data_IF_513225240456
#
_entry.id   IF_513225240456
#
_cell.length_a   1.000
_cell.length_b   1.000
_cell.length_c   1.000
_cell.angle_alpha   90.00
_cell.angle_beta   90.00
_cell.angle_gamma   90.00
#
_symmetry.space_group_name_H-M   'P 1'
#
loop_
_entity.id
_entity.type
_entity.pdbx_description
1 polymer ?
#
# COMPACT_ATOMS: atom_id res chain seq x y z
N UNK A 1 -47.73 -55.57 -29.28
CA UNK A 1 -47.00 -55.44 -28.22
C UNK A 1 -45.52 -55.86 -28.39
N UNK A 2 -45.04 -54.22 -29.46
CA UNK A 2 -43.89 -54.00 -29.91
C UNK A 2 -44.46 -52.24 -30.79
N UNK A 3 -43.95 -51.12 -29.44
CA UNK A 3 -43.74 -50.00 -30.22
C UNK A 3 -43.38 -48.64 -29.16
N UNK A 4 -43.46 -49.03 -28.41
CA UNK A 4 -43.26 -48.17 -27.09
C UNK A 4 -41.39 -48.29 -26.43
N UNK A 5 -40.74 -48.69 -26.85
CA UNK A 5 -39.51 -48.24 -26.26
C UNK A 5 -38.33 -47.77 -26.96
N UNK A 6 -38.83 -46.43 -27.84
CA UNK A 6 -37.26 -45.66 -28.82
C UNK A 6 -37.51 -44.65 -28.67
N UNK A 7 -38.16 -44.07 -27.75
CA UNK A 7 -38.77 -42.32 -27.36
C UNK A 7 -37.62 -41.78 -25.99
N UNK A 8 -36.53 -42.34 -25.57
CA UNK A 8 -36.36 -41.73 -23.86
C UNK A 8 -34.83 -41.98 -23.79
N UNK A 9 -33.82 -41.55 -25.61
CA UNK A 9 -32.72 -40.57 -25.28
C UNK A 9 -32.67 -39.85 -26.94
N UNK A 10 -32.87 -38.67 -25.91
CA UNK A 10 -32.53 -37.74 -26.30
C UNK A 10 -33.13 -36.24 -25.44
N UNK A 11 -31.95 -35.61 -25.25
CA UNK A 11 -32.06 -34.27 -24.28
C UNK A 11 -31.57 -34.53 -22.88
N UNK A 12 -30.13 -35.23 -22.66
CA UNK A 12 -29.67 -34.78 -21.49
C UNK A 12 -28.11 -33.91 -22.51
N UNK A 13 -28.22 -32.89 -23.01
CA UNK A 13 -27.68 -31.86 -23.33
C UNK A 13 -27.21 -31.36 -22.18
N UNK A 14 -26.16 -31.77 -21.41
CA UNK A 14 -25.95 -31.18 -20.49
C UNK A 14 -25.46 -29.65 -20.89
N UNK A 15 -26.10 -28.60 -20.03
CA UNK A 15 -25.88 -27.37 -20.03
C UNK A 15 -24.73 -27.16 -18.93
N UNK A 16 -23.63 -27.50 -19.63
CA UNK A 16 -22.30 -27.35 -19.34
C UNK A 16 -22.05 -25.83 -19.24
N UNK A 17 -23.37 -24.77 -18.30
CA UNK A 17 -23.04 -23.31 -18.40
C UNK A 17 -21.38 -23.16 -17.63
N UNK A 18 -20.72 -22.73 -18.84
CA UNK A 18 -19.38 -22.07 -18.64
C UNK A 18 -19.40 -20.94 -17.68
N UNK A 19 -19.07 -21.12 -16.48
CA UNK A 19 -19.22 -19.57 -15.84
C UNK A 19 -18.40 -19.72 -16.13
N UNK A 20 -18.07 -18.07 -16.97
CA UNK A 20 -16.84 -16.92 -17.69
C UNK A 20 -16.72 -17.08 -15.90
N UNK A 21 -15.05 -16.95 -15.95
CA UNK A 21 -14.47 -16.10 -14.94
C UNK A 21 -15.08 -15.16 -14.22
N UNK A 22 -15.72 -14.92 -13.06
CA UNK A 22 -16.09 -13.25 -13.12
C UNK A 22 -14.54 -12.52 -13.17
N UNK A 23 -14.97 -11.16 -13.43
CA UNK A 23 -13.57 -10.68 -13.14
C UNK A 23 -13.30 -9.67 -12.31
N UNK A 24 -12.69 -10.11 -11.33
CA UNK A 24 -11.99 -9.63 -10.14
C UNK A 24 -11.59 -8.73 -10.21
N UNK A 25 -11.87 -7.10 -9.52
CA UNK A 25 -10.66 -6.54 -9.23
C UNK A 25 -8.90 -6.61 -8.78
N UNK A 26 -8.21 -6.48 -9.35
CA UNK A 26 -7.01 -7.05 -8.62
C UNK A 26 -6.08 -5.39 -8.36
N UNK A 27 -5.22 -5.51 -7.16
CA UNK A 27 -5.00 -4.09 -6.93
C UNK A 27 -2.93 -4.47 -7.57
N UNK A 28 -2.16 -4.01 -7.82
CA UNK A 28 -0.54 -3.61 -7.84
C UNK A 28 -0.38 -2.68 -6.93
N UNK A 29 0.97 -2.74 -6.62
CA UNK A 29 1.46 -2.17 -6.18
C UNK A 29 3.54 -2.30 -6.43
N UNK A 30 4.22 -0.99 -6.92
CA UNK A 30 4.98 -0.87 -6.86
C UNK A 30 5.97 0.12 -6.42
N UNK A 31 7.03 0.19 -6.37
CA UNK A 31 8.23 1.35 -5.74
C UNK A 31 9.64 1.27 -6.83
N UNK A 32 10.00 2.37 -7.83
CA UNK A 32 10.87 1.95 -8.77
C UNK A 32 11.81 2.98 -7.77
N UNK A 33 11.91 3.75 -6.42
CA UNK A 33 12.96 4.38 -6.00
C UNK A 33 12.90 5.65 -6.06
N UNK A 34 12.24 6.05 -7.69
CA UNK A 34 11.96 7.43 -7.58
C UNK A 34 10.41 7.35 -7.49
N UNK A 35 9.60 6.90 -7.44
CA UNK A 35 8.43 6.84 -7.02
C UNK A 35 7.89 5.54 -6.43
N UNK A 36 6.59 5.43 -5.88
CA UNK A 36 5.65 4.33 -5.08
C UNK A 36 4.22 4.79 -6.19
N UNK A 37 3.87 3.32 -6.43
CA UNK A 37 2.69 3.22 -7.32
C UNK A 37 1.50 2.53 -6.60
N UNK A 38 0.37 2.72 -6.10
CA UNK A 38 -0.91 1.82 -6.18
C UNK A 38 -1.81 2.09 -7.44
N UNK A 39 -2.45 0.86 -8.11
CA UNK A 39 -3.08 0.47 -8.94
C UNK A 39 -3.69 -0.36 -8.71
N UNK A 40 -5.37 -0.17 -9.01
CA UNK A 40 -6.37 -1.82 -9.05
C UNK A 40 -7.17 -0.94 -10.61
N UNK A 41 -7.34 -2.57 -11.18
CA UNK A 41 -8.21 -2.50 -12.22
C UNK A 41 -8.76 -3.89 -12.43
N UNK A 42 -10.05 -4.39 -13.05
CA UNK A 42 -10.62 -5.53 -13.31
C UNK A 42 -9.74 -6.17 -14.49
N UNK A 43 -9.51 -7.63 -14.87
CA UNK A 43 -9.17 -8.22 -16.46
C UNK A 43 -10.15 -8.67 -16.97
N UNK A 44 -10.70 -8.65 -18.51
CA UNK A 44 -9.45 -7.86 -18.50
C UNK A 44 -9.64 -6.24 -18.45
N UNK A 45 -8.59 -5.31 -18.67
CA UNK A 45 -8.61 -3.94 -18.42
C UNK A 45 -9.20 -3.09 -19.14
N UNK A 46 -10.43 -2.53 -18.22
CA UNK A 46 -11.19 -1.54 -18.78
C UNK A 46 -11.36 -0.09 -18.31
N UNK A 47 -11.27 -0.07 -16.74
CA UNK A 47 -10.95 0.98 -15.93
C UNK A 47 -9.97 0.93 -15.27
N UNK A 48 -9.32 1.76 -14.69
CA UNK A 48 -7.68 1.60 -14.04
C UNK A 48 -8.07 3.23 -12.66
N UNK A 49 -8.12 2.68 -12.07
CA UNK A 49 -7.59 3.58 -10.51
C UNK A 49 -6.46 3.58 -9.92
N UNK A 50 -5.56 4.97 -10.56
CA UNK A 50 -3.76 4.65 -10.53
C UNK A 50 -3.81 5.49 -9.66
N UNK A 51 -2.64 5.60 -8.63
CA UNK A 51 -1.55 7.35 -8.22
C UNK A 51 -0.23 6.70 -7.97
N UNK A 52 0.35 7.76 -7.66
CA UNK A 52 1.60 7.80 -7.20
C UNK A 52 2.19 8.63 -6.41
N UNK A 53 3.10 8.61 -5.35
CA UNK A 53 3.63 9.49 -4.71
C UNK A 53 5.37 9.61 -5.02
N UNK A 54 6.01 10.47 -4.26
CA UNK A 54 7.67 10.10 -4.15
C UNK A 54 8.08 9.43 -3.35
N UNK A 55 8.91 8.56 -3.56
CA UNK A 55 9.70 7.21 -2.96
C UNK A 55 10.18 7.86 -1.86
N UNK A 56 10.78 7.13 -0.88
CA UNK A 56 11.10 7.30 0.34
C UNK A 56 12.97 7.23 0.03
N UNK A 57 13.40 6.47 -1.16
CA UNK A 57 14.56 6.35 -1.49
C UNK A 57 15.33 7.89 -2.23
N UNK A 58 14.08 8.30 -2.81
CA UNK A 58 14.09 9.71 -3.72
C UNK A 58 14.85 9.68 -5.23
N UNK A 59 15.42 8.27 -5.39
CA UNK A 59 16.18 8.34 -6.94
C UNK A 59 15.91 9.33 -7.63
N UNK A 60 16.36 10.00 -8.91
CA UNK A 60 15.77 11.01 -9.81
C UNK A 60 15.08 9.90 -10.72
N UNK A 61 13.97 10.62 -11.32
CA UNK A 61 13.09 9.81 -12.48
C UNK A 61 13.93 9.68 -13.53
N UNK A 62 14.90 10.37 -13.91
CA UNK A 62 15.86 9.66 -14.84
C UNK A 62 16.34 8.50 -14.81
N UNK A 63 16.93 8.04 -13.86
CA UNK A 63 17.36 6.74 -13.52
C UNK A 63 16.87 5.97 -13.20
N UNK A 64 15.24 5.71 -13.36
CA UNK A 64 14.47 4.67 -13.18
C UNK A 64 14.04 4.54 -14.07
N UNK A 65 13.88 5.37 -15.19
CA UNK A 65 13.38 5.58 -16.27
C UNK A 65 12.12 5.99 -16.28
N UNK A 66 11.44 6.64 -15.58
CA UNK A 66 10.25 7.20 -15.15
C UNK A 66 9.94 8.82 -15.78
N UNK A 67 11.21 9.18 -16.62
CA UNK A 67 11.01 10.61 -16.79
C UNK A 67 9.91 10.69 -17.91
N UNK A 68 8.76 10.23 -18.46
CA UNK A 68 7.81 10.90 -18.76
C UNK A 68 6.61 10.73 -17.58
N UNK A 69 6.52 10.62 -16.24
CA UNK A 69 5.80 10.35 -15.07
C UNK A 69 5.71 11.95 -14.62
N UNK A 70 4.51 12.60 -14.57
CA UNK A 70 4.76 13.06 -13.53
C UNK A 70 4.21 12.41 -12.24
N UNK A 71 4.49 13.23 -11.36
CA UNK A 71 4.39 12.85 -9.76
C UNK A 71 2.76 13.72 -9.75
N UNK A 72 1.96 13.06 -9.26
CA UNK A 72 0.69 13.17 -8.88
C UNK A 72 0.56 14.28 -7.90
N UNK A 73 -0.61 15.32 -7.99
CA UNK A 73 -0.59 16.22 -6.42
C UNK A 73 -0.64 14.75 -5.06
N UNK A 74 -0.52 15.53 -4.46
CA UNK A 74 -1.04 15.02 -2.87
C UNK A 74 -2.18 14.65 -2.78
N UNK A 75 -2.27 13.22 -2.52
CA UNK A 75 -3.57 12.53 -2.74
C UNK A 75 -4.68 12.51 -3.72
N UNK A 76 -4.06 12.50 -5.07
CA UNK A 76 -5.32 12.76 -5.90
C UNK A 76 -4.52 11.06 -6.61
N UNK A 77 -5.85 10.47 -6.94
CA UNK A 77 -6.16 9.62 -8.38
C UNK A 77 -6.08 9.84 -9.13
N UNK A 78 -6.12 9.07 -10.50
CA UNK A 78 -6.29 9.01 -11.71
C UNK A 78 -7.37 7.91 -11.70
N UNK A 79 -8.89 8.26 -12.80
CA UNK A 79 -9.45 7.30 -13.40
C UNK A 79 -9.06 7.08 -14.54
N UNK A 80 -8.95 6.00 -15.49
CA UNK A 80 -8.14 5.69 -16.61
C UNK A 80 -9.50 4.63 -17.12
N UNK A 81 -10.27 5.23 -18.51
CA UNK A 81 -10.30 4.62 -19.24
C UNK A 81 -9.65 4.10 -20.63
N UNK A 82 -10.48 2.55 -21.18
CA UNK A 82 -9.53 2.53 -22.34
C UNK A 82 -10.52 3.10 -23.43
N UNK A 83 -10.07 3.35 -24.25
CA UNK A 83 -10.87 3.43 -25.35
C UNK A 83 -12.02 3.09 -26.09
N UNK A 84 -12.17 1.56 -25.98
CA UNK A 84 -13.25 0.82 -26.19
C UNK A 84 -14.53 1.04 -25.31
N UNK A 85 -14.28 1.88 -24.13
CA UNK A 85 -15.53 1.94 -23.26
C UNK A 85 -16.06 3.47 -23.88
N UNK A 86 -15.25 4.59 -24.08
CA UNK A 86 -15.26 5.73 -24.48
C UNK A 86 -15.06 6.34 -26.08
N UNK A 87 -15.79 5.60 -26.82
CA UNK A 87 -15.39 6.16 -28.29
C UNK A 87 -15.30 7.64 -28.42
N UNK A 88 -13.91 8.04 -29.41
CA UNK A 88 -13.96 9.18 -30.07
C UNK A 88 -12.51 9.76 -30.26
N UNK A 89 -12.77 11.13 -30.34
CA UNK A 89 -11.46 11.88 -30.57
C UNK A 89 -11.70 13.37 -29.65
N UNK A 90 -11.22 13.86 -28.67
CA UNK A 90 -11.11 15.07 -28.18
C UNK A 90 -12.03 15.39 -26.80
N UNK A 91 -12.04 16.26 -26.36
CA UNK A 91 -12.76 16.47 -24.78
C UNK A 91 -13.57 15.96 -24.14
N UNK A 92 -14.05 15.37 -23.68
CA UNK A 92 -15.53 14.67 -23.13
C UNK A 92 -15.63 15.25 -21.64
N UNK A 93 -16.97 15.84 -21.67
CA UNK A 93 -17.79 16.34 -20.74
C UNK A 93 -19.44 16.06 -20.12
N UNK A 94 -19.70 14.67 -20.81
CA UNK A 94 -21.23 14.13 -21.24
C UNK A 94 -20.85 12.75 -20.55
N UNK A 95 -19.90 12.38 -20.20
CA UNK A 95 -19.74 10.74 -19.78
C UNK A 95 -20.35 10.96 -18.30
N UNK A 96 -21.44 10.07 -17.80
CA UNK A 96 -22.10 9.53 -16.62
C UNK A 96 -21.22 8.40 -16.23
N UNK A 97 -20.95 8.12 -14.35
CA UNK A 97 -20.45 7.26 -13.93
C UNK A 97 -21.83 6.81 -12.65
N UNK A 98 -22.53 5.88 -12.99
CA UNK A 98 -23.72 5.42 -12.26
C UNK A 98 -23.12 4.42 -11.21
N UNK A 99 -22.79 4.57 -10.12
CA UNK A 99 -22.69 4.30 -8.72
C UNK A 99 -23.62 4.02 -7.95
N UNK A 100 -23.82 2.50 -7.75
CA UNK A 100 -25.40 1.64 -7.41
C UNK A 100 -26.43 2.47 -8.29
N UNK A 101 -27.81 3.36 -7.59
CA UNK A 101 -28.69 4.12 -8.32
C UNK A 101 -27.70 5.77 -8.23
N UNK A 102 -26.86 5.61 -8.05
CA UNK A 102 -26.61 7.27 -8.20
C UNK A 102 -25.95 8.08 -9.16
N UNK A 103 -26.02 8.40 -10.00
CA UNK A 103 -25.25 9.11 -11.55
C UNK A 103 -24.18 10.26 -10.92
N UNK A 104 -23.29 10.28 -11.42
CA UNK A 104 -21.95 11.17 -11.18
C UNK A 104 -21.37 11.51 -12.44
N UNK A 105 -22.16 13.33 -12.72
CA UNK A 105 -21.07 13.62 -14.11
C UNK A 105 -19.71 13.85 -13.92
N UNK A 106 -19.05 12.93 -15.08
CA UNK A 106 -17.73 12.85 -14.74
C UNK A 106 -17.13 14.75 -14.99
N UNK A 107 -16.37 15.44 -14.38
CA UNK A 107 -15.39 15.95 -15.01
C UNK A 107 -14.81 15.54 -16.14
N UNK A 108 -14.10 17.04 -17.23
CA UNK A 108 -14.32 16.96 -18.61
C UNK A 108 -12.51 15.81 -18.56
N UNK A 109 -12.92 14.92 -19.34
CA UNK A 109 -11.74 14.11 -19.35
C UNK A 109 -11.08 14.40 -20.77
N UNK A 110 -9.42 13.75 -20.58
CA UNK A 110 -8.69 14.30 -21.91
C UNK A 110 -7.91 12.83 -22.41
N UNK A 111 -8.06 13.00 -23.21
CA UNK A 111 -7.56 11.36 -23.92
C UNK A 111 -5.96 11.72 -24.41
N UNK A 112 -5.27 10.85 -23.22
CA UNK A 112 -3.70 10.49 -23.55
C UNK A 112 -3.41 10.07 -24.80
N UNK A 113 -3.17 10.78 -25.64
CA UNK A 113 -2.47 10.47 -27.11
C UNK A 113 -1.75 8.95 -27.13
N UNK A 114 -0.72 9.43 -25.94
CA UNK A 114 0.38 8.58 -25.98
C UNK A 114 -0.12 6.87 -25.38
N UNK A 115 -0.86 7.06 -24.90
CA UNK A 115 -1.06 5.67 -23.83
C UNK A 115 -2.45 5.05 -24.40
N UNK A 116 -3.36 5.82 -25.52
CA UNK A 116 -4.59 5.81 -25.38
C UNK A 116 -5.93 5.41 -24.67
N UNK A 117 -5.77 5.98 -23.68
CA UNK A 117 -6.52 6.32 -22.63
C UNK A 117 -7.36 7.81 -22.56
N UNK A 118 -8.51 7.33 -21.62
CA UNK A 118 -9.43 8.58 -20.92
C UNK A 118 -8.80 8.68 -19.49
N UNK A 119 -8.48 10.01 -19.24
CA UNK A 119 -8.08 9.98 -17.81
C UNK A 119 -8.99 11.13 -17.29
N UNK A 120 -8.87 11.17 -16.15
CA UNK A 120 -9.31 12.20 -15.39
C UNK A 120 -8.56 12.06 -13.74
N UNK A 121 -8.04 13.41 -12.95
CA UNK A 121 -7.78 13.65 -11.80
C UNK A 121 -8.89 13.98 -10.71
N UNK A 122 -8.74 12.97 -10.01
CA UNK A 122 -9.82 13.64 -8.58
C UNK A 122 -9.18 13.40 -7.31
N UNK A 123 -9.83 14.39 -6.70
CA UNK A 123 -9.01 13.98 -4.95
C UNK A 123 -9.71 12.56 -4.74
N UNK A 124 -8.19 12.08 -3.44
CA UNK A 124 -8.85 10.76 -3.14
C UNK A 124 -10.17 10.63 -2.39
N UNK A 125 -10.48 11.74 -2.04
CA UNK A 125 -11.91 12.02 -1.14
C UNK A 125 -13.13 12.29 -1.97
N UNK A 126 -12.69 12.48 -3.23
CA UNK A 126 -14.08 12.45 -4.01
C UNK A 126 -15.18 11.47 -3.40
N UNK A 127 -16.60 12.21 -3.16
CA UNK A 127 -17.46 11.37 -2.98
C UNK A 127 -17.77 10.14 -3.82
N UNK A 128 -17.81 10.53 -5.41
CA UNK A 128 -17.72 8.91 -5.92
C UNK A 128 -16.92 8.01 -5.85
N UNK A 129 -15.47 7.99 -5.54
CA UNK A 129 -14.38 6.90 -5.04
C UNK A 129 -15.13 5.90 -4.17
N UNK A 130 -15.77 6.86 -3.00
CA UNK A 130 -16.06 6.21 -1.86
C UNK A 130 -17.00 5.61 -1.67
N UNK A 131 -18.33 6.23 -2.59
CA UNK A 131 -19.26 5.83 -3.59
C UNK A 131 -19.37 4.18 -4.11
N UNK A 132 -17.88 4.34 -4.66
CA UNK A 132 -17.15 3.27 -5.97
C UNK A 132 -16.96 1.89 -4.71
N UNK A 133 -16.15 2.34 -3.73
CA UNK A 133 -15.81 1.26 -3.08
C UNK A 133 -16.80 0.51 -2.15
N UNK A 134 -17.86 1.33 -2.43
CA UNK A 134 -18.89 0.66 -1.61
C UNK A 134 -20.28 -0.06 -2.67
N UNK A 135 -19.82 0.11 -4.02
CA UNK A 135 -20.96 -0.13 -5.08
C UNK A 135 -20.94 -1.62 -4.94
N UNK A 136 -22.42 -2.21 -5.44
CA UNK A 136 -22.92 -3.41 -5.55
C UNK A 136 -22.51 -2.93 -7.81
N UNK A 137 -22.96 -2.22 -8.11
CA UNK A 137 -23.20 -1.76 -9.15
C UNK A 137 -22.55 -0.31 -9.76
N UNK A 138 -21.78 -0.65 -10.62
CA UNK A 138 -21.10 0.19 -11.60
C UNK A 138 -21.58 0.55 -13.04
N UNK A 139 -21.39 1.27 -13.49
CA UNK A 139 -22.05 1.51 -15.13
C UNK A 139 -21.70 2.74 -15.37
N UNK A 140 -20.60 2.75 -16.83
CA UNK A 140 -20.72 3.79 -17.70
C UNK A 140 -21.22 4.35 -18.67
N UNK A 141 -21.57 5.21 -18.55
CA UNK A 141 -22.34 5.85 -19.42
C UNK A 141 -21.66 7.18 -20.11
N UNK A 142 -21.14 6.70 -21.67
CA UNK A 142 -20.69 7.49 -22.14
C UNK A 142 -21.45 8.44 -23.39
N UNK A 143 -22.42 9.21 -22.97
CA UNK A 143 -23.92 9.67 -23.53
C UNK A 143 -24.80 9.17 -23.71
N UNK A 144 -26.03 9.14 -24.57
CA UNK A 144 -27.67 8.60 -24.17
C UNK A 144 -27.41 7.23 -24.34
N UNK A 145 -26.60 6.69 -25.52
CA UNK A 145 -27.18 5.88 -26.15
C UNK A 145 -26.22 4.43 -25.74
N UNK A 146 -25.26 4.80 -25.03
CA UNK A 146 -24.19 3.94 -24.44
C UNK A 146 -23.91 3.49 -23.14
N UNK A 147 -23.80 2.48 -22.77
CA UNK A 147 -23.86 2.09 -21.15
C UNK A 147 -23.05 0.72 -21.09
N UNK A 148 -21.83 0.74 -20.47
CA UNK A 148 -21.33 -0.56 -20.12
C UNK A 148 -21.22 -0.83 -18.73
N UNK A 149 -21.62 -1.94 -18.14
CA UNK A 149 -21.87 -2.12 -17.04
C UNK A 149 -19.91 -3.06 -16.40
N UNK A 150 -19.65 -2.42 -15.21
CA UNK A 150 -18.10 -2.77 -15.03
C UNK A 150 -18.79 -3.81 -13.43
N UNK A 151 -17.48 -4.76 -13.69
CA UNK A 151 -17.71 -5.83 -12.77
C UNK A 151 -17.10 -4.84 -11.38
N UNK A 152 -17.38 -4.58 -10.53
CA UNK A 152 -17.20 -4.67 -9.15
C UNK A 152 -16.65 -5.30 -7.73
N UNK A 153 -16.62 -7.01 -8.35
CA UNK A 153 -15.89 -7.99 -8.02
C UNK A 153 -14.82 -7.61 -7.09
N UNK A 154 -14.49 -7.24 -6.17
CA UNK A 154 -13.15 -7.12 -5.50
C UNK A 154 -12.40 -5.60 -5.60
N UNK A 155 -13.58 -5.03 -5.71
CA UNK A 155 -13.58 -3.63 -6.29
C UNK A 155 -13.08 -2.38 -4.83
N UNK A 156 -14.20 -2.94 -3.87
CA UNK A 156 -13.66 -2.38 -2.65
C UNK A 156 -11.94 -2.52 -1.78
N UNK A 157 -12.03 -3.87 -1.78
CA UNK A 157 -10.66 -4.32 -1.20
C UNK A 157 -9.50 -3.85 -2.46
N UNK A 158 -9.70 -3.69 -3.63
CA UNK A 158 -8.40 -3.34 -4.76
C UNK A 158 -8.56 -2.03 -4.53
N UNK A 159 -9.31 -1.12 -4.80
CA UNK A 159 -9.32 0.18 -4.54
C UNK A 159 -8.57 0.90 -3.10
N UNK A 160 -8.87 -0.17 -2.49
CA UNK A 160 -8.44 0.44 -0.77
C UNK A 160 -6.94 0.42 -0.82
N UNK A 161 -6.37 -0.69 -1.01
CA UNK A 161 -5.35 -1.35 -1.61
C UNK A 161 -4.68 -0.28 -2.48
N UNK A 162 -4.90 0.38 -3.26
CA UNK A 162 -4.45 1.29 -4.18
C UNK A 162 -4.01 2.82 -3.34
N UNK A 163 -4.97 2.27 -3.04
CA UNK A 163 -5.51 4.34 -2.08
C UNK A 163 -4.08 4.09 -0.86
N UNK A 164 -3.95 3.05 -0.20
CA UNK A 164 -3.75 2.71 1.06
C UNK A 164 -2.02 3.09 0.51
N UNK A 165 -1.70 2.53 0.03
CA UNK A 165 -0.59 2.46 -0.91
C UNK A 165 -0.04 4.31 -0.92
N UNK A 166 -0.52 4.94 -1.69
CA UNK A 166 -0.25 6.23 -2.15
C UNK A 166 -0.16 6.83 -1.09
N UNK A 167 -1.20 6.68 -0.33
CA UNK A 167 -1.72 7.86 1.56
C UNK A 167 -0.07 7.32 2.01
N UNK A 168 0.14 6.09 2.06
CA UNK A 168 1.18 5.52 3.01
C UNK A 168 2.66 6.45 2.42
N UNK A 169 2.67 6.61 1.40
CA UNK A 169 4.05 7.59 0.62
C UNK A 169 3.79 8.73 0.73
N UNK A 170 2.27 9.41 0.73
CA UNK A 170 2.44 10.32 0.73
C UNK A 170 2.56 11.19 2.32
N UNK A 171 2.24 10.70 3.21
CA UNK A 171 2.66 10.44 4.92
C UNK A 171 3.99 10.79 5.17
N UNK A 172 4.58 9.45 4.59
CA UNK A 172 6.42 9.46 4.24
C UNK A 172 6.95 10.30 3.67
N UNK A 173 6.30 11.07 2.63
CA UNK A 173 6.70 12.61 2.18
C UNK A 173 6.53 13.74 3.01
N UNK A 174 5.91 13.17 3.83
CA UNK A 174 5.78 14.55 5.15
C UNK A 174 4.00 15.38 5.00
N UNK A 175 3.95 14.91 4.11
CA UNK A 175 1.96 15.29 4.10
C UNK A 175 0.96 15.30 5.07
N UNK A 176 0.00 16.33 5.15
CA UNK A 176 -1.10 16.21 6.19
C UNK A 176 -1.97 15.15 5.92
N UNK A 177 -2.68 14.05 6.19
CA UNK A 177 -3.62 13.45 5.74
C UNK A 177 -4.71 14.21 5.59
N UNK A 178 -5.52 14.56 4.43
CA UNK A 178 -7.25 15.05 4.47
C UNK A 178 -7.98 14.11 5.88
N UNK A 179 -8.86 14.61 6.40
CA UNK A 179 -9.68 13.92 7.64
C UNK A 179 -10.30 12.95 6.76
N UNK A 180 -10.90 13.26 5.82
CA UNK A 180 -11.75 12.31 4.69
C UNK A 180 -10.83 11.02 4.01
N UNK A 181 -9.77 11.04 4.19
CA UNK A 181 -8.92 10.20 4.30
C UNK A 181 -8.25 9.37 5.36
N UNK A 182 -8.50 9.62 6.54
CA UNK A 182 -8.24 9.09 7.84
C UNK A 182 -8.45 7.35 8.08
N UNK A 183 -9.33 6.92 7.29
CA UNK A 183 -9.50 5.28 7.07
C UNK A 183 -8.54 4.64 6.31
N UNK A 184 -7.16 5.41 5.29
CA UNK A 184 -6.31 5.02 4.84
C UNK A 184 -5.18 5.60 5.46
N UNK A 185 -4.73 6.65 6.03
CA UNK A 185 -4.17 6.59 7.17
C UNK A 185 -3.95 5.28 7.64
N UNK A 186 -2.51 4.68 7.98
CA UNK A 186 -2.15 3.59 8.76
C UNK A 186 -2.76 4.17 10.08
N UNK A 187 -3.44 3.03 10.87
CA UNK A 187 -3.48 4.04 12.45
C UNK A 187 -2.36 4.47 13.12
N UNK A 188 -1.21 4.88 12.49
CA UNK A 188 -0.23 4.62 13.11
C UNK A 188 0.85 5.55 12.65
N UNK A 189 0.03 7.01 11.22
CA UNK A 189 0.71 7.74 11.04
C UNK A 189 -0.08 9.27 10.69
N UNK A 190 -0.99 9.33 11.94
CA UNK A 190 -1.05 10.50 12.13
C UNK A 190 -1.03 11.87 12.60
N UNK A 191 0.18 12.60 12.75
CA UNK A 191 0.47 14.06 12.75
C UNK A 191 -0.01 14.48 14.16
N UNK A 192 0.02 13.06 15.31
CA UNK A 192 0.56 14.19 16.82
C UNK A 192 1.32 12.74 16.97
N UNK A 193 2.52 12.84 17.88
CA UNK A 193 3.31 11.18 18.23
C UNK A 193 2.43 10.76 19.08
N UNK A 194 2.43 9.52 18.36
CA UNK A 194 2.40 8.42 18.92
C UNK A 194 3.19 8.16 20.61
N UNK A 195 2.56 7.32 21.28
CA UNK A 195 3.30 6.71 22.68
C UNK A 195 4.40 6.22 22.31
N UNK A 196 4.49 5.19 21.20
CA UNK A 196 5.57 5.09 21.12
C UNK A 196 6.48 5.53 20.11
N UNK A 197 6.56 6.62 19.42
CA UNK A 197 7.33 7.20 18.58
C UNK A 197 7.73 8.12 19.53
N UNK A 198 7.06 9.12 20.19
CA UNK A 198 7.40 10.22 21.75
C UNK A 198 9.29 8.85 22.46
N UNK A 199 7.86 7.67 22.72
CA UNK A 199 9.19 6.92 23.45
C UNK A 199 10.97 7.09 22.51
N UNK A 200 11.02 6.81 21.54
CA UNK A 200 11.48 6.25 20.70
C UNK A 200 12.71 8.01 20.43
N UNK A 201 11.71 8.68 20.32
CA UNK A 201 12.39 10.11 20.12
C UNK A 201 13.26 10.63 21.77
N UNK A 202 12.70 10.23 22.77
CA UNK A 202 13.00 10.02 24.19
C UNK A 202 14.36 9.51 24.58
N UNK A 203 14.17 8.21 23.93
CA UNK A 203 15.57 7.23 23.89
C UNK A 203 16.55 8.27 22.58
N UNK A 204 16.43 8.59 21.64
CA UNK A 204 16.89 9.31 20.88
C UNK A 204 18.33 10.27 21.87
N UNK A 205 17.36 11.12 22.41
CA UNK A 205 17.53 12.33 23.16
C UNK A 205 18.55 12.31 24.26
N UNK A 206 18.29 11.00 24.97
CA UNK A 206 18.88 10.37 26.31
C UNK A 206 19.50 9.41 25.44
N UNK A 207 19.76 9.15 24.49
CA UNK A 207 20.79 8.30 24.13
C UNK A 207 22.41 8.67 23.87
N UNK A 208 21.93 9.92 23.04
CA UNK A 208 22.71 10.98 22.38
C UNK A 208 23.62 12.06 23.25
N UNK A 209 23.06 12.21 25.18
CA UNK A 209 23.06 13.30 25.96
C UNK A 209 23.21 14.50 25.54
N UNK A 210 22.20 15.01 24.53
CA UNK A 210 22.13 15.85 23.58
C UNK A 210 21.77 16.00 22.19
N UNK A 211 21.81 17.09 21.57
CA UNK A 211 21.39 17.40 19.90
C UNK A 211 21.76 16.14 19.07
N UNK A 212 20.94 15.28 18.21
CA UNK A 212 21.21 14.21 17.05
C UNK A 212 20.34 14.99 15.77
N UNK A 213 21.40 14.72 15.05
CA UNK A 213 20.92 15.01 13.85
C UNK A 213 19.99 13.00 13.47
N UNK A 214 18.95 12.72 12.62
CA UNK A 214 17.91 12.26 12.12
C UNK A 214 18.17 11.81 11.13
N UNK A 215 18.54 10.69 10.35
CA UNK A 215 18.39 10.24 9.32
C UNK A 215 16.83 9.78 8.42
N UNK A 216 16.23 9.73 7.24
CA UNK A 216 15.10 9.13 6.86
C UNK A 216 14.42 7.82 7.78
N UNK A 217 15.26 6.99 7.81
CA UNK A 217 15.21 5.76 8.46
C UNK A 217 15.57 5.40 10.06
N UNK A 218 15.88 6.36 10.62
CA UNK A 218 15.76 6.53 11.99
C UNK A 218 14.90 5.93 12.65
N UNK A 219 13.39 6.16 12.70
CA UNK A 219 12.06 5.35 13.04
C UNK A 219 11.55 4.62 11.95
N UNK A 220 11.80 3.67 12.10
CA UNK A 220 10.30 2.38 11.20
C UNK A 220 8.90 1.99 12.14
N UNK A 221 7.90 2.59 11.16
CA UNK A 221 7.05 2.71 11.75
C UNK A 221 5.75 1.18 11.50
N UNK A 222 5.61 0.24 12.88
CA UNK A 222 4.60 -1.00 11.90
C UNK A 222 3.58 -1.22 12.57
N UNK A 223 2.94 -2.40 12.82
CA UNK A 223 1.70 -3.25 13.68
C UNK A 223 2.67 -4.44 13.65
N UNK A 224 3.84 -4.69 14.35
CA UNK A 224 4.88 -5.71 15.26
C UNK A 224 3.56 -6.23 16.13
N UNK A 225 3.09 -6.13 16.92
CA UNK A 225 2.29 -6.64 17.76
C UNK A 225 1.05 -7.05 17.70
N UNK A 226 0.38 -6.62 16.33
CA UNK A 226 -0.95 -6.72 15.76
C UNK A 226 -2.25 -6.05 16.71
N UNK A 227 -2.12 -5.42 17.55
CA UNK A 227 -3.08 -4.54 18.26
C UNK A 227 -3.77 -3.64 17.57
N UNK A 228 -2.91 -2.87 16.04
CA UNK A 228 -3.64 -2.11 15.65
C UNK A 228 -3.00 -0.55 16.35
N UNK A 229 -2.34 -0.49 17.24
CA UNK A 229 -1.29 0.67 17.68
C UNK A 229 0.01 0.73 17.35
N UNK A 230 0.83 1.56 17.02
CA UNK A 230 2.00 1.84 16.23
C UNK A 230 3.07 1.80 17.10
N UNK A 231 3.99 0.29 16.73
CA UNK A 231 4.99 0.06 17.08
C UNK A 231 6.16 0.34 16.30
N UNK A 232 7.35 0.79 17.05
CA UNK A 232 8.91 1.77 16.82
C UNK A 232 9.88 1.04 16.60
N UNK A 233 10.55 1.28 15.59
CA UNK A 233 12.09 0.47 15.74
C UNK A 233 12.92 1.62 15.35
N UNK A 234 13.44 1.91 16.69
CA UNK A 234 14.31 2.74 16.16
C UNK A 234 16.13 1.99 15.66
N UNK A 235 16.33 2.71 14.74
CA UNK A 235 17.45 2.44 14.02
C UNK A 235 18.79 3.42 13.77
N UNK A 236 19.37 2.93 15.30
CA UNK A 236 20.49 3.75 15.50
C UNK A 236 21.63 4.33 14.25
N UNK A 237 21.89 2.91 13.27
CA UNK A 237 22.17 3.49 12.18
C UNK A 237 22.10 4.78 11.40
N UNK A 238 21.02 5.14 11.94
CA UNK A 238 20.35 6.59 11.01
C UNK A 238 20.59 7.64 11.75
N UNK A 239 20.96 7.31 13.49
CA UNK A 239 21.21 8.50 14.34
C UNK A 239 22.47 8.99 14.26
N UNK A 240 22.72 10.13 14.23
CA UNK A 240 24.25 11.11 14.51
C UNK A 240 24.29 11.89 15.89
N UNK A 241 25.11 11.68 16.80
CA UNK A 241 24.89 12.42 18.31
C UNK A 241 25.87 13.46 17.74
N UNK A 242 25.39 14.91 18.26
CA UNK A 242 26.38 15.66 18.12
C UNK A 242 27.74 16.12 19.03
N UNK A 243 26.79 15.78 20.71
CA UNK A 243 27.92 15.70 21.55
C UNK A 243 28.35 14.86 21.75
N UNK A 244 28.43 13.44 21.29
CA UNK A 244 29.69 12.62 21.51
C UNK A 244 29.42 11.47 20.87
N UNK A 245 29.89 9.94 21.21
CA UNK A 245 29.27 8.83 20.30
C UNK A 245 27.59 8.25 21.05
N UNK A 246 27.09 8.21 19.84
CA UNK A 246 25.60 7.62 20.50
C UNK A 246 25.82 6.41 21.63
N UNK A 247 24.93 6.35 22.72
CA UNK A 247 24.94 5.37 23.27
C UNK A 247 23.10 5.38 23.66
N UNK A 248 22.80 4.11 22.74
CA UNK A 248 23.32 2.47 22.46
C UNK A 248 24.49 2.69 21.42
N UNK A 249 24.59 1.18 21.46
CA UNK A 249 25.91 1.13 20.88
C UNK A 249 25.55 1.19 19.14
N UNK A 250 26.63 1.99 18.52
CA UNK A 250 26.76 1.89 17.44
C UNK A 250 28.04 1.45 16.62
N UNK A 251 28.90 -0.40 16.42
CA UNK A 251 30.33 -0.08 16.68
C UNK A 251 30.94 -0.26 15.31
N UNK A 252 32.17 -1.14 14.89
CA UNK A 252 32.28 -1.61 13.85
C UNK A 252 31.91 -2.19 12.65
N UNK A 253 30.39 -2.70 13.05
CA UNK A 253 30.06 -3.61 12.10
C UNK A 253 28.25 -3.73 12.28
N UNK A 254 28.12 -3.85 13.38
CA UNK A 254 26.29 -3.34 14.21
C UNK A 254 26.30 -2.11 15.06
N UNK A 255 24.66 -1.73 15.03
CA UNK A 255 24.20 -1.09 15.43
C UNK A 255 23.20 -1.39 15.99
N UNK A 256 22.86 -0.86 17.23
CA UNK A 256 21.50 -0.92 17.98
C UNK A 256 20.41 -1.03 17.46
N UNK A 257 18.91 -1.75 17.63
CA UNK A 257 18.03 -1.40 16.85
C UNK A 257 17.27 -1.86 18.29
N UNK A 258 16.51 -0.41 18.70
CA UNK A 258 15.30 -0.59 19.74
C UNK A 258 14.01 -0.42 19.22
N UNK A 259 13.40 -1.50 19.29
CA UNK A 259 11.64 -1.83 19.21
C UNK A 259 10.83 -1.90 20.04
N UNK A 260 9.98 -0.43 20.10
CA UNK A 260 9.46 -0.01 21.41
C UNK A 260 7.88 -0.62 20.77
N UNK A 261 7.33 -1.65 21.15
CA UNK A 261 6.24 -2.33 21.70
C UNK A 261 5.07 -1.81 22.42
N UNK A 262 3.51 -1.21 21.71
CA UNK A 262 3.28 -0.65 22.02
C UNK A 262 1.75 -1.35 22.66
N UNK A 263 1.97 -2.76 22.56
CA UNK A 263 1.34 -3.53 23.56
C UNK A 263 2.14 -3.94 25.20
N UNK A 264 3.20 -3.54 25.28
CA UNK A 264 4.85 -4.21 25.75
C UNK A 264 5.24 -2.71 26.70
N UNK A 265 5.70 -2.15 25.75
CA UNK A 265 6.54 -1.05 26.35
C UNK A 265 6.16 0.21 27.51
N UNK A 266 4.35 0.39 27.62
CA UNK A 266 3.62 1.06 28.46
C UNK A 266 3.60 0.20 30.20
N UNK A 267 3.94 -0.47 29.60
CA UNK A 267 3.97 -1.77 30.88
C UNK A 267 5.25 -1.83 31.33
N UNK A 268 6.30 -2.31 30.95
CA UNK A 268 7.72 -2.31 31.09
C UNK A 268 8.47 -1.11 31.12
N UNK A 269 7.88 -0.10 30.83
CA UNK A 269 9.35 0.89 30.38
C UNK A 269 10.04 0.28 29.90
N UNK A 270 10.06 0.08 28.62
CA UNK A 270 11.26 -1.02 28.33
C UNK A 270 11.22 -1.44 26.64
N UNK A 271 12.33 -0.50 26.14
CA UNK A 271 12.42 -1.12 24.94
C UNK A 271 12.72 -2.69 24.24
N UNK A 272 12.21 -3.60 23.38
CA UNK A 272 13.56 -4.89 23.15
C UNK A 272 14.66 -4.35 22.47
N UNK A 273 16.12 -3.97 23.11
CA UNK A 273 17.43 -4.02 22.42
C UNK A 273 18.15 -4.70 21.76
N UNK A 274 18.12 -4.53 20.58
CA UNK A 274 19.34 -5.71 19.29
C UNK A 274 20.30 -5.01 18.66
N UNK A 275 20.94 -5.75 18.62
CA UNK A 275 22.15 -5.51 17.58
C UNK A 275 22.07 -6.07 16.21
N UNK A 276 21.87 -5.32 15.34
CA UNK A 276 21.76 -5.62 14.03
C UNK A 276 22.69 -5.05 12.82
N UNK A 277 22.78 -5.74 11.60
CA UNK A 277 24.06 -5.23 10.66
C UNK A 277 22.62 -3.80 10.02
N UNK A 278 21.40 -4.17 9.93
CA UNK A 278 20.50 -3.68 9.41
C UNK A 278 18.67 -4.11 10.06
N UNK A 279 18.29 -3.60 10.16
CA UNK A 279 16.20 -3.57 10.59
C UNK A 279 15.70 -3.06 9.96
N UNK A 280 14.51 -3.43 9.28
CA UNK A 280 13.39 -3.43 8.10
C UNK A 280 11.94 -4.14 8.40
N UNK A 281 11.03 -3.87 8.58
CA UNK A 281 9.61 -4.26 8.78
C UNK A 281 9.18 -5.20 7.18
N UNK A 282 8.79 -6.03 7.46
CA UNK A 282 8.47 -6.56 6.42
C UNK A 282 7.16 -7.56 6.92
N UNK A 283 6.05 -7.18 5.70
CA UNK A 283 4.69 -7.32 6.15
C UNK A 283 4.22 -9.34 6.13
N UNK A 284 3.73 -10.02 6.71
CA UNK A 284 3.30 -10.72 7.01
C UNK A 284 2.09 -11.78 6.90
N UNK A 285 1.89 -13.01 6.57
CA UNK A 285 0.59 -13.21 5.99
C UNK A 285 -0.47 -13.03 6.60
N UNK A 286 -0.25 -13.08 8.06
CA UNK A 286 -1.22 -12.82 9.50
C UNK A 286 -1.57 -11.08 9.59
N UNK A 287 -1.39 -10.42 8.48
CA UNK A 287 -1.49 -9.05 8.53
C UNK A 287 -1.14 -8.23 9.61
N UNK A 288 -0.12 -8.59 10.49
CA UNK A 288 0.98 -7.88 10.85
C UNK A 288 2.84 -7.86 10.14
N UNK A 289 3.49 -6.77 10.93
CA UNK A 289 4.82 -7.03 10.71
C UNK A 289 5.65 -7.87 10.73
N UNK A 290 6.81 -7.94 10.40
CA UNK A 290 7.70 -8.63 11.20
C UNK A 290 9.00 -7.89 11.10
N UNK A 291 9.72 -8.33 11.46
CA UNK A 291 10.94 -7.49 11.83
C UNK A 291 12.17 -8.68 11.50
N UNK A 292 12.63 -7.73 10.20
CA UNK A 292 13.87 -8.31 9.36
C UNK A 292 15.34 -7.83 10.23
N UNK A 293 16.16 -8.91 10.30
CA UNK A 293 17.56 -8.21 11.27
C UNK A 293 18.49 -8.60 10.08
N UNK A 294 19.59 -8.05 9.63
CA UNK A 294 20.52 -8.44 9.33
C UNK A 294 21.88 -9.00 9.98
N UNK A 295 22.14 -10.04 9.64
CA UNK A 295 23.48 -10.72 10.85
C UNK A 295 24.63 -10.65 10.26
N UNK A 296 25.46 -11.30 11.48
CA UNK A 296 27.29 -10.93 10.90
C UNK A 296 27.07 -11.76 9.61
N UNK A 297 27.93 -12.02 8.30
CA UNK A 297 28.43 -12.85 7.85
C UNK A 297 28.76 -14.27 9.05
N UNK A 298 29.41 -14.17 9.45
CA UNK A 298 29.89 -15.66 10.29
C UNK A 298 28.72 -16.60 10.70
N UNK A 299 27.84 -15.29 11.61
CA UNK A 299 26.32 -15.90 11.66
C UNK A 299 25.85 -16.84 10.55
N UNK A 300 25.98 -16.12 10.12
CA UNK A 300 25.07 -16.37 8.58
C UNK A 300 25.81 -17.94 7.66
N UNK A 301 27.16 -18.20 7.61
CA UNK A 301 27.69 -19.15 7.12
C UNK A 301 27.64 -20.36 8.10
N UNK A 302 27.98 -19.88 9.63
CA UNK A 302 27.67 -20.81 10.69
C UNK A 302 26.27 -21.23 10.58
N UNK A 303 24.94 -20.74 10.20
CA UNK A 303 23.36 -21.19 10.50
C UNK A 303 23.32 -21.24 8.59
N UNK A 304 23.97 -21.26 7.85
CA UNK A 304 23.99 -22.05 6.46
C UNK A 304 22.45 -21.25 6.11
N UNK A 305 22.54 -19.72 5.79
CA UNK A 305 21.66 -18.66 5.57
C UNK A 305 21.47 -18.57 4.82
N UNK A 306 20.73 -18.70 3.22
CA UNK A 306 20.63 -17.88 1.76
C UNK A 306 21.38 -16.69 1.91
N UNK A 307 20.38 -15.72 3.01
CA UNK A 307 20.34 -14.71 2.97
C UNK A 307 20.86 -14.17 4.57
N UNK A 308 21.68 -13.60 4.45
CA UNK A 308 22.15 -12.91 5.96
C UNK A 308 21.23 -12.18 6.91
N UNK A 309 20.40 -12.49 7.31
CA UNK A 309 18.90 -12.03 7.62
C UNK A 309 17.87 -12.82 8.40
N UNK A 310 18.05 -12.69 9.45
CA UNK A 310 16.59 -13.35 10.17
C UNK A 310 15.08 -12.39 10.35
N UNK A 311 14.22 -13.32 10.48
CA UNK A 311 12.93 -12.62 10.28
C UNK A 311 12.21 -13.43 11.31
N UNK A 312 11.76 -12.00 12.32
CA UNK A 312 11.03 -12.34 13.71
C UNK A 312 9.69 -11.35 13.54
N UNK A 313 9.05 -12.54 14.46
CA UNK A 313 7.42 -12.06 14.70
C UNK A 313 6.63 -11.91 15.84
N UNK A 314 6.24 -11.35 16.50
CA UNK A 314 5.40 -11.52 17.97
C UNK A 314 4.87 -12.27 18.12
N UNK A 315 5.22 -13.24 19.04
CA UNK A 315 3.98 -14.46 20.01
C UNK A 315 3.45 -13.60 20.98
N UNK A 316 3.09 -12.35 20.75
CA UNK A 316 2.30 -12.15 22.40
C UNK A 316 3.06 -12.02 23.75
N UNK A 317 4.25 -12.28 23.71
CA UNK A 317 5.09 -12.49 24.90
C UNK A 317 6.61 -11.36 24.38
N UNK A 318 6.81 -12.06 23.10
CA UNK A 318 8.43 -11.78 23.09
C UNK A 318 8.49 -11.64 21.26
N UNK A 319 9.42 -11.28 21.03
CA UNK A 319 9.91 -11.35 19.73
C UNK A 319 10.48 -12.69 19.58
N UNK A 320 9.86 -13.52 18.42
CA UNK A 320 10.52 -14.78 17.93
C UNK A 320 11.00 -14.92 16.47
N UNK A 321 12.13 -15.74 16.38
CA UNK A 321 12.54 -15.80 14.80
C UNK A 321 11.31 -16.82 14.39
N UNK A 322 11.02 -16.46 13.34
CA UNK A 322 10.26 -17.14 11.85
C UNK A 322 11.05 -18.33 11.35
N UNK A 323 10.74 -19.39 11.64
CA UNK A 323 11.89 -20.62 11.15
C UNK A 323 11.61 -20.50 9.46
#
# INVERSE_FOLDING_TARGET
MIRILRRAAAIYLALVATVAPAQVWVASKADDGAYVYGSASPEPVQLWLSCNAPSATRLPPLQVGAHEETVSAPYTIRLEFSNALIPGIGPRADIHLWVGQTAYLLPQLALNEMTGVWELTLSMADPMLTAMRAADRLVLAPGRDQAWELPVQGLAGAAKTAMQTCVDAWISAGFEVPPALSEFAPAYGGGAATPMRVAADAAVSAGCNGPATRGPEYLLAGNIDGDGTEDIILDWRAVECLSGPPRPYCGASMCSAEIFLSSAYPRSGRSEDWLALGVELVPLSNGNDGVRMGVSQATCAERGLAECALLYYWDGLRLRELP
#
